data_IF_363829613784
#
_entry.id   IF_363829613784
#
_cell.length_a   1.000
_cell.length_b   1.000
_cell.length_c   1.000
_cell.angle_alpha   90.00
_cell.angle_beta   90.00
_cell.angle_gamma   90.00
#
_symmetry.space_group_name_H-M   'P 1'
#
loop_
_entity.id
_entity.type
_entity.pdbx_description
1 polymer ?
#
# COMPACT_ATOMS: atom_id res chain seq x y z
N UNK A 1 4.91 11.30 -0.56
CA UNK A 1 6.12 11.30 -0.65
C UNK A 1 6.59 12.63 -2.01
N UNK A 2 7.29 13.65 -1.98
CA UNK A 2 7.35 14.24 -2.47
C UNK A 2 8.24 14.60 -3.12
N UNK A 3 8.98 14.53 -4.36
CA UNK A 3 10.20 15.06 -4.69
C UNK A 3 10.13 16.67 -4.90
N UNK A 4 11.89 16.91 -5.29
CA UNK A 4 12.45 17.91 -5.15
C UNK A 4 11.79 18.44 -6.51
N UNK A 5 11.19 19.63 -6.39
CA UNK A 5 10.65 20.26 -8.21
C UNK A 5 9.13 19.82 -8.18
N UNK A 6 8.29 19.23 -7.27
CA UNK A 6 7.23 18.88 -7.03
C UNK A 6 6.12 20.21 -6.88
N UNK A 7 5.33 20.40 -7.86
CA UNK A 7 4.46 21.18 -6.89
C UNK A 7 2.55 20.88 -6.63
N UNK A 8 2.66 21.71 -5.29
CA UNK A 8 1.21 21.13 -4.78
C UNK A 8 0.15 22.47 -5.05
N UNK A 9 -0.81 22.47 -5.31
CA UNK A 9 -1.61 23.27 -5.43
C UNK A 9 -3.58 22.70 -4.77
N UNK A 10 -4.27 23.62 -4.17
CA UNK A 10 -5.00 23.72 -3.74
C UNK A 10 -6.60 23.68 -4.99
N UNK A 11 -7.77 22.85 -5.27
CA UNK A 11 -8.75 23.39 -6.09
C UNK A 11 -10.27 23.33 -5.69
N UNK A 12 -10.50 24.67 -5.93
CA UNK A 12 -11.89 24.71 -5.11
C UNK A 12 -12.27 23.77 -3.93
N UNK A 13 -11.34 24.13 -2.70
CA UNK A 13 -11.37 23.59 -1.23
C UNK A 13 -12.37 24.58 -0.44
N UNK A 14 -13.71 24.34 0.11
CA UNK A 14 -14.25 24.84 0.47
C UNK A 14 -14.80 24.12 1.61
N UNK A 15 -15.13 24.92 3.21
CA UNK A 15 -15.00 24.98 4.32
C UNK A 15 -16.58 25.12 4.84
N UNK A 16 -17.33 24.52 5.24
CA UNK A 16 -18.52 24.45 5.92
C UNK A 16 -18.67 24.54 7.13
N UNK A 17 -19.74 25.71 7.96
CA UNK A 17 -19.50 25.72 9.58
C UNK A 17 -20.68 25.41 9.59
N UNK A 18 -21.37 24.58 10.93
CA UNK A 18 -22.75 24.70 11.14
C UNK A 18 -23.38 25.73 11.26
N UNK A 19 -24.51 25.73 11.13
CA UNK A 19 -25.54 26.60 11.35
C UNK A 19 -25.69 27.85 12.45
N UNK A 20 -25.94 26.97 13.57
CA UNK A 20 -25.81 27.62 14.95
C UNK A 20 -24.54 28.43 15.07
N UNK A 21 -23.18 28.05 14.59
CA UNK A 21 -21.98 28.72 14.55
C UNK A 21 -22.14 29.90 13.74
N UNK A 22 -22.71 29.79 12.41
CA UNK A 22 -22.73 31.35 12.09
C UNK A 22 -24.06 31.92 12.26
N UNK A 23 -24.98 31.85 13.14
CA UNK A 23 -25.89 32.64 13.91
C UNK A 23 -25.47 33.32 15.16
N UNK A 24 -24.46 32.64 15.43
CA UNK A 24 -23.52 33.38 16.82
C UNK A 24 -22.96 34.91 16.39
N UNK A 25 -22.58 34.83 15.32
CA UNK A 25 -22.21 35.99 14.51
C UNK A 25 -22.69 37.34 13.80
N UNK A 26 -22.42 39.00 14.11
CA UNK A 26 -22.85 39.42 13.60
C UNK A 26 -22.53 39.46 11.87
N UNK A 27 -23.09 39.96 11.03
CA UNK A 27 -23.17 40.18 9.95
C UNK A 27 -21.75 41.07 9.46
N UNK A 28 -21.20 42.16 10.40
CA UNK A 28 -20.53 42.92 10.39
C UNK A 28 -18.81 42.71 11.19
N UNK A 29 -19.28 41.48 11.04
CA UNK A 29 -17.82 40.49 11.92
C UNK A 29 -16.98 40.21 10.93
N UNK A 30 -15.68 40.77 10.34
CA UNK A 30 -14.28 40.72 9.96
C UNK A 30 -13.74 39.20 9.81
N UNK A 31 -13.71 38.32 10.93
CA UNK A 31 -12.70 37.13 11.06
C UNK A 31 -13.92 36.55 11.93
N UNK A 32 -15.18 35.52 12.29
CA UNK A 32 -15.51 35.05 12.81
C UNK A 32 -15.35 33.37 12.96
N UNK A 33 -13.96 32.70 12.50
CA UNK A 33 -13.32 31.84 12.33
C UNK A 33 -12.52 31.50 11.55
N UNK A 34 -10.92 31.10 11.92
CA UNK A 34 -10.17 30.61 11.48
C UNK A 34 -10.08 28.99 11.14
N UNK A 35 -9.44 28.87 9.82
CA UNK A 35 -8.91 27.42 9.99
C UNK A 35 -8.09 27.59 8.73
N UNK A 36 -6.56 26.55 9.42
CA UNK A 36 -5.75 27.12 9.15
C UNK A 36 -5.41 25.58 7.80
N UNK A 37 -4.62 25.55 6.94
CA UNK A 37 -3.84 24.34 6.45
C UNK A 37 -2.80 24.35 6.22
N UNK A 38 -1.80 23.18 6.83
CA UNK A 38 -0.97 23.39 7.27
C UNK A 38 0.09 22.21 6.55
N UNK A 39 1.07 22.35 5.57
CA UNK A 39 1.71 21.70 4.84
C UNK A 39 3.48 21.53 6.07
N UNK A 40 3.54 20.28 5.84
CA UNK A 40 5.10 20.14 6.86
C UNK A 40 5.68 18.72 6.25
N UNK A 41 7.28 18.88 6.18
CA UNK A 41 7.28 17.54 6.38
C UNK A 41 7.32 16.67 7.54
N UNK A 42 7.27 15.17 7.34
CA UNK A 42 7.35 14.19 8.40
C UNK A 42 8.75 13.91 9.52
N UNK A 43 9.73 14.87 9.25
CA UNK A 43 10.85 15.09 9.98
C UNK A 43 10.37 16.28 10.83
N UNK A 44 9.82 17.57 10.54
CA UNK A 44 9.40 18.70 11.59
C UNK A 44 8.12 17.88 11.89
N UNK A 45 7.82 16.92 11.58
CA UNK A 45 6.42 16.64 13.07
C UNK A 45 6.72 16.95 14.34
N UNK A 46 7.59 17.11 14.89
CA UNK A 46 7.90 17.15 16.11
C UNK A 46 7.87 19.07 16.89
N UNK A 47 7.88 20.06 15.23
CA UNK A 47 8.14 21.57 15.44
C UNK A 47 6.83 21.66 15.47
N UNK A 48 5.24 20.75 15.51
CA UNK A 48 4.10 21.40 15.16
C UNK A 48 4.00 20.67 16.47
N UNK A 49 2.91 22.01 17.11
CA UNK A 49 2.43 21.68 18.60
C UNK A 49 3.04 21.91 19.30
N UNK A 50 2.29 21.76 20.66
CA UNK A 50 3.25 21.87 22.31
C UNK A 50 2.29 21.00 23.24
N UNK A 51 3.06 21.02 24.33
CA UNK A 51 2.71 20.16 25.41
C UNK A 51 2.91 21.75 26.74
N UNK A 52 1.85 21.77 27.40
CA UNK A 52 1.75 22.57 28.48
C UNK A 52 2.84 21.62 29.61
N UNK A 53 2.65 20.26 29.98
CA UNK A 53 2.93 19.76 31.02
C UNK A 53 3.58 18.43 30.10
N UNK A 54 4.36 18.20 29.91
CA UNK A 54 4.80 16.65 29.57
C UNK A 54 4.03 15.71 28.78
N UNK A 55 2.63 15.77 28.67
CA UNK A 55 1.14 15.35 28.31
C UNK A 55 1.03 15.40 27.12
N UNK A 56 -0.08 14.88 26.19
CA UNK A 56 -0.51 14.71 25.02
C UNK A 56 -0.35 16.34 24.25
N UNK A 57 0.44 16.01 22.94
CA UNK A 57 0.69 17.30 22.35
C UNK A 57 -0.80 17.96 21.87
N UNK A 58 -0.76 19.16 21.94
CA UNK A 58 -2.03 20.29 21.34
C UNK A 58 -1.43 20.49 20.49
N UNK A 59 -1.92 20.48 19.39
CA UNK A 59 -1.64 21.37 18.16
C UNK A 59 -2.05 22.73 18.39
N UNK A 60 -3.06 22.71 18.73
CA UNK A 60 -3.60 24.65 18.89
C UNK A 60 -3.61 25.00 19.79
N UNK A 61 -2.90 26.51 20.29
CA UNK A 61 -2.41 27.02 21.01
C UNK A 61 -3.24 27.38 22.01
N UNK A 62 -3.31 26.64 23.36
CA UNK A 62 -4.03 26.80 24.61
C UNK A 62 -3.43 28.38 25.01
N UNK A 63 -4.40 28.59 26.53
CA UNK A 63 -4.24 29.87 27.09
C UNK A 63 -2.88 29.74 27.76
N UNK A 64 -2.61 28.07 28.34
CA UNK A 64 -1.58 27.95 28.87
C UNK A 64 -0.54 27.83 28.22
N UNK A 65 -0.61 27.11 26.84
CA UNK A 65 0.63 27.51 25.78
C UNK A 65 0.92 28.54 25.35
N UNK A 66 -0.23 29.36 25.64
CA UNK A 66 0.44 31.01 24.88
C UNK A 66 1.56 31.53 26.22
N UNK A 67 1.02 31.22 27.15
CA UNK A 67 1.94 31.83 28.51
C UNK A 67 3.82 30.91 28.54
N UNK A 68 3.49 29.83 28.27
CA UNK A 68 4.47 29.17 28.41
C UNK A 68 5.75 29.31 26.69
N UNK A 69 4.98 29.26 25.61
CA UNK A 69 5.79 29.01 24.67
C UNK A 69 5.42 30.18 23.59
N UNK A 70 4.39 31.33 24.02
CA UNK A 70 4.26 32.46 23.46
C UNK A 70 3.73 32.76 21.87
N UNK A 71 3.12 31.71 21.82
CA UNK A 71 1.86 31.51 20.66
C UNK A 71 0.59 32.14 20.82
N UNK A 72 0.44 32.67 19.69
CA UNK A 72 -1.12 33.25 19.46
C UNK A 72 -2.43 32.41 20.02
N UNK A 73 -3.32 32.53 20.54
CA UNK A 73 -4.96 31.99 21.40
C UNK A 73 -5.35 31.60 19.94
N UNK A 74 -5.28 30.43 20.18
CA UNK A 74 -6.49 30.05 18.57
C UNK A 74 -5.78 29.60 17.21
N UNK A 75 -4.62 29.81 17.20
CA UNK A 75 -3.78 29.36 16.38
C UNK A 75 -2.76 28.25 16.41
N UNK A 76 -2.39 27.67 15.21
CA UNK A 76 -1.59 26.46 15.56
C UNK A 76 -0.06 26.92 15.92
N UNK A 77 -0.03 26.28 16.91
CA UNK A 77 1.85 25.96 16.85
C UNK A 77 2.62 26.10 16.23
N UNK A 78 3.61 26.63 15.35
CA UNK A 78 4.20 26.25 14.55
C UNK A 78 5.38 26.81 15.28
N UNK A 79 6.87 25.87 14.95
CA UNK A 79 8.34 26.12 14.57
C UNK A 79 8.78 26.13 13.62
N UNK A 80 9.67 26.92 13.12
CA UNK A 80 10.47 27.11 11.72
C UNK A 80 11.42 26.03 11.64
N UNK A 81 11.44 25.21 10.56
CA UNK A 81 12.76 24.38 10.57
C UNK A 81 14.39 24.70 10.74
N UNK A 82 14.66 23.54 11.11
CA UNK A 82 16.29 24.03 11.44
C UNK A 82 16.61 24.30 10.13
N UNK A 83 16.35 23.49 8.77
CA UNK A 83 17.00 23.42 7.62
C UNK A 83 16.28 24.47 6.88
N UNK A 84 15.15 25.00 6.77
CA UNK A 84 14.63 26.37 6.01
C UNK A 84 13.12 27.00 6.93
N UNK A 85 14.03 28.00 7.36
CA UNK A 85 12.88 29.11 8.02
C UNK A 85 11.56 29.10 7.80
N UNK A 86 11.30 29.49 6.27
CA UNK A 86 10.19 29.30 5.37
C UNK A 86 9.22 28.05 5.67
N UNK A 87 9.44 27.20 6.38
CA UNK A 87 8.34 26.23 6.71
C UNK A 87 8.41 25.65 8.03
N UNK A 88 7.04 24.99 8.46
CA UNK A 88 6.37 25.03 7.10
C UNK A 88 5.33 25.96 7.19
N UNK A 89 4.87 25.59 5.83
CA UNK A 89 4.18 26.43 5.45
C UNK A 89 2.42 26.42 5.95
N UNK A 90 1.95 27.57 6.12
CA UNK A 90 0.94 27.27 6.77
C UNK A 90 -0.27 28.62 5.75
N UNK A 91 -1.47 28.32 5.51
CA UNK A 91 -2.42 29.16 4.75
C UNK A 91 -3.74 29.32 5.55
N UNK A 92 -3.92 30.17 6.14
CA UNK A 92 -5.00 30.70 7.03
C UNK A 92 -6.34 31.22 6.04
N UNK A 93 -7.47 30.70 6.49
CA UNK A 93 -8.35 31.22 5.55
C UNK A 93 -9.62 31.51 6.83
N UNK A 94 -10.11 32.69 6.80
CA UNK A 94 -11.28 33.55 7.64
C UNK A 94 -12.56 33.52 7.34
N UNK A 95 -13.50 32.59 8.16
CA UNK A 95 -15.20 32.86 7.73
C UNK A 95 -15.29 34.53 8.14
N UNK A 96 -16.31 34.72 7.05
CA UNK A 96 -16.45 36.46 7.30
C UNK A 96 -17.76 36.41 7.15
N UNK A 97 -18.41 37.55 8.24
CA UNK A 97 -19.92 37.69 8.65
C UNK A 97 -20.56 36.42 8.85
N UNK A 98 -21.56 36.30 8.82
CA UNK A 98 -22.61 34.98 9.12
C UNK A 98 -22.55 33.77 7.72
N UNK A 99 -21.65 34.05 7.16
CA UNK A 99 -21.10 32.71 5.74
C UNK A 99 -21.58 31.53 6.72
N UNK A 100 -22.16 30.49 5.64
CA UNK A 100 -22.35 29.09 6.22
C UNK A 100 -20.90 28.23 5.64
N UNK A 101 -19.96 29.14 4.38
CA UNK A 101 -18.75 28.56 3.71
C UNK A 101 -17.74 29.44 3.67
N UNK A 102 -16.42 28.88 3.28
CA UNK A 102 -15.49 30.09 3.21
C UNK A 102 -14.71 29.03 2.02
N UNK A 103 -14.28 29.80 0.65
CA UNK A 103 -13.46 29.31 0.30
C UNK A 103 -12.00 29.23 0.55
N UNK A 104 -10.69 27.79 0.22
CA UNK A 104 -9.55 28.82 0.36
C UNK A 104 -8.88 29.11 -0.95
N UNK A 105 -7.93 29.91 -0.48
CA UNK A 105 -7.35 30.55 -1.97
C UNK A 105 -6.51 29.43 -2.41
N UNK A 106 -6.33 29.62 -3.54
CA UNK A 106 -6.08 28.24 -4.89
C UNK A 106 -4.72 28.73 -5.17
N UNK A 107 -3.52 28.85 -3.96
CA UNK A 107 -1.97 28.76 -4.11
C UNK A 107 -1.52 27.93 -4.09
N UNK A 108 -0.78 28.35 -5.04
CA UNK A 108 0.94 27.06 -5.77
C UNK A 108 1.81 26.77 -4.35
N UNK A 109 2.33 25.90 -3.93
CA UNK A 109 3.64 26.21 -2.75
C UNK A 109 4.29 24.47 -4.17
N UNK A 110 5.99 25.32 -4.20
CA UNK A 110 6.49 24.20 -4.89
C UNK A 110 7.37 23.79 -3.75
N UNK A 111 7.72 22.60 -3.48
CA UNK A 111 8.35 21.63 -3.19
C UNK A 111 9.73 21.86 -3.11
N UNK A 112 11.17 21.95 -2.43
CA UNK A 112 12.37 22.16 -2.92
C UNK A 112 12.98 21.14 -2.26
N UNK A 113 12.31 20.04 -1.48
CA UNK A 113 13.10 19.41 -0.51
C UNK A 113 12.43 17.86 -1.21
N UNK A 114 13.31 16.67 -1.28
CA UNK A 114 12.56 15.54 -1.50
C UNK A 114 12.40 14.73 0.22
N UNK A 115 10.92 14.64 0.32
CA UNK A 115 10.64 14.05 1.55
C UNK A 115 9.23 13.62 1.68
N UNK A 116 8.77 13.17 2.51
CA UNK A 116 7.19 12.63 3.24
C UNK A 116 6.82 14.14 3.80
N UNK A 117 5.67 14.64 3.40
CA UNK A 117 5.22 15.54 3.19
C UNK A 117 3.51 15.44 3.68
N UNK A 118 2.89 15.99 5.02
CA UNK A 118 1.70 15.78 5.59
C UNK A 118 0.91 17.32 5.64
N UNK A 119 -0.16 16.74 5.53
CA UNK A 119 -1.14 18.22 5.22
C UNK A 119 -2.12 17.95 5.94
N UNK A 120 -2.43 18.99 7.33
CA UNK A 120 -3.36 19.21 7.74
C UNK A 120 -4.32 20.67 7.55
N UNK A 121 -5.57 19.79 7.69
CA UNK A 121 -7.01 21.02 8.26
C UNK A 121 -7.57 21.12 9.40
N UNK A 122 -6.61 22.44 10.64
CA UNK A 122 -7.21 22.65 11.84
C UNK A 122 -7.80 23.87 11.73
N UNK A 123 -8.92 23.73 13.04
CA UNK A 123 -9.62 24.80 13.62
C UNK A 123 -9.10 24.38 15.16
N UNK A 124 -9.01 25.73 15.27
CA UNK A 124 -8.69 25.60 16.56
C UNK A 124 -9.42 26.47 17.50
N UNK A 125 -10.75 27.00 17.06
CA UNK A 125 -12.00 27.30 17.90
C UNK A 125 -13.14 26.64 18.07
N UNK A 126 -13.03 25.95 19.01
CA UNK A 126 -14.33 25.23 19.48
C UNK A 126 -15.61 25.19 19.24
N UNK A 127 -16.40 26.38 18.60
CA UNK A 127 -17.05 26.87 17.68
C UNK A 127 -17.06 26.20 16.44
N UNK A 128 -16.25 25.70 16.12
CA UNK A 128 -16.06 25.62 14.14
C UNK A 128 -16.25 23.68 14.72
N UNK A 129 -16.47 23.25 15.61
CA UNK A 129 -16.73 21.90 15.80
C UNK A 129 -17.52 21.29 15.02
N UNK A 130 -17.31 20.01 14.26
CA UNK A 130 -18.17 19.08 13.21
C UNK A 130 -17.53 20.00 11.91
N UNK A 131 -16.79 20.81 11.56
CA UNK A 131 -16.59 21.60 9.98
C UNK A 131 -17.13 20.40 9.06
N UNK A 132 -17.29 20.89 7.89
CA UNK A 132 -17.53 19.65 6.68
C UNK A 132 -16.93 20.38 6.01
N UNK A 133 -15.45 19.82 5.04
CA UNK A 133 -14.69 20.19 4.17
C UNK A 133 -14.66 19.47 2.79
N UNK A 134 -14.88 20.32 1.50
CA UNK A 134 -15.11 19.60 0.38
C UNK A 134 -13.97 20.44 -0.98
N UNK A 135 -13.61 19.42 -1.45
CA UNK A 135 -12.31 20.00 -2.15
C UNK A 135 -11.92 18.70 -3.22
N UNK A 136 -10.43 19.49 -3.69
CA UNK A 136 -9.45 18.53 -4.13
C UNK A 136 -8.30 19.57 -3.99
N UNK A 137 -6.94 18.38 -3.55
CA UNK A 137 -6.07 18.72 -3.69
C UNK A 137 -4.90 17.91 -4.93
N UNK A 138 -4.17 18.81 -5.74
CA UNK A 138 -3.30 18.72 -6.56
C UNK A 138 -1.89 18.25 -6.05
N UNK A 139 -1.13 16.98 -6.35
CA UNK A 139 -0.11 16.85 -6.10
C UNK A 139 0.54 16.44 -6.82
N UNK A 140 1.97 16.64 -7.65
CA UNK A 140 2.29 16.79 -9.11
C UNK A 140 4.14 16.92 -8.61
N UNK A 141 4.22 15.71 -8.70
CA UNK A 141 6.33 15.49 -9.06
C UNK A 141 6.55 15.58 -10.37
N UNK A 142 7.73 15.97 -10.47
CA UNK A 142 8.09 15.83 -11.41
C UNK A 142 7.90 15.18 -13.03
N UNK A 143 8.24 14.26 -12.15
CA UNK A 143 7.73 12.62 -13.16
C UNK A 143 6.31 12.96 -13.88
N UNK A 144 5.36 13.33 -13.19
CA UNK A 144 3.79 13.13 -13.58
C UNK A 144 2.96 13.45 -11.89
N UNK A 145 1.80 12.49 -11.61
CA UNK A 145 1.08 12.20 -10.95
C UNK A 145 1.62 11.23 -9.51
N UNK A 146 2.51 10.29 -9.99
CA UNK A 146 2.80 9.36 -9.61
C UNK A 146 3.79 10.04 -7.80
N UNK A 147 3.06 9.05 -6.67
CA UNK A 147 3.59 9.36 -5.84
C UNK A 147 5.54 8.96 -5.50
N UNK A 148 6.24 9.64 -5.38
CA UNK A 148 8.06 9.76 -5.74
C UNK A 148 8.27 8.19 -4.97
N UNK A 149 7.20 7.47 -3.90
CA UNK A 149 7.92 6.18 -3.22
C UNK A 149 7.18 5.53 -4.23
N UNK A 150 6.30 5.62 -5.15
CA UNK A 150 5.87 4.44 -6.41
C UNK A 150 6.77 4.71 -7.82
N UNK A 151 7.16 5.62 -7.60
CA UNK A 151 7.60 6.12 -9.50
C UNK A 151 9.10 4.97 -9.65
N UNK A 152 9.64 4.52 -8.57
CA UNK A 152 10.43 2.94 -9.04
C UNK A 152 9.72 1.96 -9.45
N UNK A 153 8.63 1.66 -8.88
CA UNK A 153 8.06 0.46 -9.28
C UNK A 153 7.52 0.59 -10.78
N UNK A 154 7.50 1.73 -11.18
CA UNK A 154 6.88 1.40 -12.95
C UNK A 154 8.13 0.78 -13.89
N UNK A 155 9.37 1.29 -13.12
CA UNK A 155 10.56 0.58 -13.99
C UNK A 155 10.58 -0.80 -13.85
N UNK A 156 10.79 -1.15 -12.56
CA UNK A 156 10.37 -2.60 -12.27
C UNK A 156 9.47 -3.43 -12.63
N UNK A 157 7.90 -3.18 -12.61
CA UNK A 157 7.95 -3.97 -13.66
C UNK A 157 7.57 -4.24 -14.73
N UNK A 158 8.06 -2.97 -15.96
CA UNK A 158 9.12 -3.16 -16.79
C UNK A 158 9.85 -4.23 -17.08
N UNK A 159 11.13 -4.24 -16.24
CA UNK A 159 11.83 -5.40 -16.11
C UNK A 159 11.46 -6.89 -15.73
N UNK A 160 10.14 -6.52 -14.59
CA UNK A 160 9.83 -8.23 -14.49
C UNK A 160 8.99 -8.31 -15.60
N UNK A 161 8.36 -7.34 -16.39
CA UNK A 161 7.41 -7.99 -17.36
C UNK A 161 8.75 -8.77 -17.81
N UNK A 162 9.71 -7.78 -18.46
CA UNK A 162 10.56 -8.48 -19.95
C UNK A 162 10.97 -10.24 -19.39
N UNK A 163 11.59 -10.06 -17.96
CA UNK A 163 11.79 -11.37 -17.10
C UNK A 163 10.98 -12.25 -17.79
N UNK A 164 9.67 -11.92 -17.11
CA UNK A 164 8.74 -13.35 -17.41
C UNK A 164 8.08 -13.45 -18.88
N UNK A 165 8.79 -12.77 -19.60
CA UNK A 165 8.28 -12.85 -21.69
C UNK A 165 9.54 -13.79 -21.62
N UNK A 166 11.14 -13.48 -21.36
CA UNK A 166 11.96 -14.32 -21.42
C UNK A 166 11.68 -15.89 -21.31
N UNK A 167 11.28 -16.08 -19.39
CA UNK A 167 10.83 -17.29 -19.20
C UNK A 167 9.88 -17.94 -19.80
N UNK A 168 8.88 -17.33 -20.34
CA UNK A 168 7.66 -17.63 -21.04
C UNK A 168 8.45 -18.31 -22.26
N UNK A 169 9.12 -17.29 -23.10
CA UNK A 169 9.72 -17.92 -24.95
C UNK A 169 10.53 -19.28 -24.47
N UNK A 170 11.23 -19.47 -23.37
CA UNK A 170 11.84 -20.76 -22.93
C UNK A 170 11.25 -21.73 -22.54
N UNK A 171 10.00 -21.54 -21.93
CA UNK A 171 9.25 -22.28 -21.43
C UNK A 171 8.68 -23.09 -22.77
N UNK A 172 7.92 -22.44 -23.37
CA UNK A 172 6.94 -22.50 -24.39
C UNK A 172 8.06 -23.15 -25.74
N UNK A 173 9.33 -22.93 -25.85
CA UNK A 173 10.16 -23.50 -26.42
C UNK A 173 10.15 -25.09 -26.23
N UNK A 174 10.66 -25.25 -25.03
CA UNK A 174 10.89 -26.49 -24.44
C UNK A 174 9.35 -27.07 -24.23
N UNK A 175 8.41 -26.46 -24.35
CA UNK A 175 6.96 -27.13 -24.12
C UNK A 175 6.84 -27.48 -25.74
N UNK A 176 6.83 -27.03 -27.00
CA UNK A 176 6.82 -27.24 -27.97
C UNK A 176 7.76 -28.74 -28.37
N UNK A 177 8.92 -28.61 -27.81
CA UNK A 177 9.93 -29.77 -28.12
C UNK A 177 9.81 -30.85 -28.02
N UNK A 178 8.96 -31.00 -26.46
CA UNK A 178 8.51 -32.17 -25.75
C UNK A 178 6.82 -32.23 -25.64
N UNK A 179 5.94 -32.04 -26.84
CA UNK A 179 4.69 -32.06 -26.43
C UNK A 179 4.00 -33.77 -26.48
N UNK A 180 4.56 -34.33 -26.95
CA UNK A 180 4.50 -35.90 -26.51
C UNK A 180 4.25 -36.26 -25.21
N UNK A 181 5.26 -35.48 -24.50
CA UNK A 181 5.30 -36.56 -23.22
C UNK A 181 4.85 -35.37 -21.99
N UNK A 182 3.85 -34.49 -22.11
CA UNK A 182 3.11 -33.34 -21.39
C UNK A 182 2.07 -33.90 -20.14
N UNK A 183 2.95 -33.74 -19.04
CA UNK A 183 1.85 -34.02 -17.84
C UNK A 183 0.92 -32.53 -17.97
N UNK A 184 0.00 -33.03 -17.26
CA UNK A 184 -1.04 -32.30 -17.47
C UNK A 184 -0.68 -30.72 -16.09
N UNK A 185 0.28 -31.24 -15.45
CA UNK A 185 1.03 -30.21 -14.02
C UNK A 185 1.92 -29.40 -14.84
N UNK A 186 2.19 -29.50 -16.33
CA UNK A 186 3.08 -28.49 -17.16
C UNK A 186 2.01 -27.50 -17.77
N UNK A 187 0.58 -27.57 -17.41
CA UNK A 187 -0.58 -27.08 -18.26
C UNK A 187 -0.23 -26.16 -17.17
N UNK A 188 -0.54 -26.05 -16.00
CA UNK A 188 -0.64 -25.41 -15.00
C UNK A 188 0.47 -24.42 -14.67
N UNK A 189 1.86 -25.00 -15.17
CA UNK A 189 3.10 -23.73 -14.53
C UNK A 189 2.84 -22.97 -15.86
N UNK A 190 2.26 -23.41 -17.12
CA UNK A 190 2.57 -22.53 -18.37
C UNK A 190 1.56 -21.40 -18.23
N UNK A 191 0.26 -21.58 -17.29
CA UNK A 191 -1.05 -20.84 -17.00
C UNK A 191 -0.47 -19.49 -16.03
N UNK A 192 0.44 -20.04 -15.20
CA UNK A 192 1.18 -19.39 -13.80
C UNK A 192 2.09 -18.63 -14.58
N UNK A 193 3.05 -19.07 -15.73
CA UNK A 193 3.95 -18.22 -16.52
C UNK A 193 3.32 -16.97 -17.13
N UNK A 194 1.80 -17.30 -17.59
CA UNK A 194 1.03 -16.17 -18.79
C UNK A 194 0.77 -15.39 -17.71
N UNK A 195 -0.09 -15.96 -16.33
CA UNK A 195 -0.42 -15.11 -15.64
C UNK A 195 0.27 -14.06 -14.96
N UNK A 196 2.03 -14.24 -14.41
CA UNK A 196 2.44 -13.53 -14.45
C UNK A 196 3.28 -12.49 -15.19
N UNK A 197 3.17 -13.00 -16.78
CA UNK A 197 3.63 -12.23 -17.26
C UNK A 197 2.00 -10.86 -17.30
N UNK A 198 1.06 -11.24 -17.52
CA UNK A 198 -0.34 -10.66 -17.52
C UNK A 198 -0.17 -9.49 -16.21
N UNK A 199 -0.37 -10.27 -15.83
CA UNK A 199 -0.25 -9.12 -14.13
C UNK A 199 0.86 -7.94 -14.34
N UNK A 200 2.00 -8.44 -14.82
CA UNK A 200 3.01 -7.47 -14.48
C UNK A 200 3.04 -6.19 -15.52
N UNK A 201 2.52 -6.92 -16.80
CA UNK A 201 2.26 -5.78 -17.65
C UNK A 201 0.58 -5.00 -17.46
N UNK A 202 -0.20 -5.85 -16.80
CA UNK A 202 -1.50 -4.72 -16.11
C UNK A 202 -0.86 -4.09 -15.26
N UNK A 203 0.17 -3.77 -14.15
CA UNK A 203 0.58 -2.94 -13.04
C UNK A 203 1.09 -2.04 -13.88
N UNK A 204 2.00 -2.32 -15.09
CA UNK A 204 2.48 -1.24 -15.08
C UNK A 204 1.67 -0.37 -16.06
N UNK A 205 0.60 -1.06 -16.91
CA UNK A 205 -0.36 0.25 -17.10
C UNK A 205 -1.33 0.70 -16.25
N UNK A 206 -1.17 0.44 -15.14
CA UNK A 206 -2.41 0.84 -14.11
C UNK A 206 -1.61 2.26 -13.70
N UNK A 207 -0.07 1.85 -13.11
CA UNK A 207 0.83 2.86 -12.93
C UNK A 207 1.10 4.16 -14.44
N UNK A 208 0.98 3.73 -15.42
CA UNK A 208 0.89 4.69 -16.69
C UNK A 208 -0.18 5.26 -16.67
N UNK A 209 -1.24 4.65 -16.27
CA UNK A 209 -3.15 5.75 -15.82
C UNK A 209 -2.91 6.28 -14.94
N UNK A 210 -2.30 5.93 -14.21
CA UNK A 210 -2.09 6.68 -12.66
C UNK A 210 -1.25 7.92 -12.46
N UNK A 211 -0.08 7.71 -13.60
CA UNK A 211 0.85 9.03 -13.67
C UNK A 211 0.05 9.91 -14.51
N UNK A 212 -0.44 9.59 -15.08
CA UNK A 212 -0.75 10.42 -16.06
C UNK A 212 -2.60 11.19 -15.42
N UNK A 213 -3.10 10.42 -14.92
CA UNK A 213 -4.68 10.90 -14.64
C UNK A 213 -4.29 11.19 -12.84
N UNK A 214 -3.64 11.08 -12.30
CA UNK A 214 -3.71 11.34 -10.96
C UNK A 214 -4.15 11.07 -9.63
N UNK A 215 -5.11 9.81 -10.64
CA UNK A 215 -6.37 9.38 -10.16
C UNK A 215 -6.23 7.87 -10.06
N UNK A 216 -6.43 6.78 -9.16
CA UNK A 216 -6.52 5.40 -9.11
C UNK A 216 -7.42 4.74 -9.85
N UNK A 217 -7.98 4.50 -11.23
CA UNK A 217 -8.87 4.26 -11.52
C UNK A 217 -9.05 3.01 -10.60
N UNK A 218 -10.78 2.77 -10.03
CA UNK A 218 -10.85 2.09 -8.71
C UNK A 218 -11.05 0.47 -9.58
N UNK A 219 -11.63 0.42 -11.03
CA UNK A 219 -12.48 -0.65 -11.77
C UNK A 219 -11.06 -1.52 -12.64
N UNK A 220 -9.80 -0.92 -13.16
CA UNK A 220 -8.58 -1.34 -13.38
C UNK A 220 -8.13 -1.74 -12.35
N UNK A 221 -7.48 -1.15 -11.54
CA UNK A 221 -7.00 -1.73 -10.19
C UNK A 221 -7.46 -2.95 -9.40
N UNK A 222 -8.85 -3.33 -9.50
CA UNK A 222 -9.72 -4.20 -9.26
C UNK A 222 -9.41 -5.42 -10.34
N UNK A 223 -9.36 -5.09 -11.37
CA UNK A 223 -9.16 -6.37 -12.41
C UNK A 223 -7.38 -7.08 -12.30
N UNK A 224 -6.14 -6.08 -12.11
CA UNK A 224 -5.06 -6.15 -11.78
C UNK A 224 -4.60 -6.91 -10.62
N UNK A 225 -5.35 -6.10 -9.29
CA UNK A 225 -4.95 -7.12 -7.94
C UNK A 225 -6.27 -8.80 -7.99
N UNK A 226 -7.48 -8.41 -8.41
CA UNK A 226 -7.82 -10.08 -8.88
C UNK A 226 -6.67 -10.70 -9.70
N UNK A 227 -5.96 -10.73 -10.68
CA UNK A 227 -5.20 -11.47 -11.70
C UNK A 227 -4.00 -12.25 -10.74
N UNK A 228 -3.93 -10.69 -9.78
CA UNK A 228 -2.79 -11.10 -9.01
C UNK A 228 -3.16 -11.83 -8.00
N UNK A 229 -4.51 -11.86 -7.25
CA UNK A 229 -4.84 -13.00 -6.12
C UNK A 229 -4.87 -14.82 -6.63
N UNK A 230 -5.65 -14.70 -8.11
CA UNK A 230 -5.75 -15.65 -8.99
C UNK A 230 -4.49 -16.38 -9.39
N UNK A 231 -3.15 -15.63 -9.36
CA UNK A 231 -2.13 -16.10 -9.95
C UNK A 231 -1.04 -16.58 -8.52
N UNK A 232 -1.30 -15.90 -7.37
CA UNK A 232 -0.97 -16.42 -6.06
C UNK A 232 -1.71 -17.50 -5.62
N UNK A 233 -2.95 -17.79 -6.24
CA UNK A 233 -3.54 -18.66 -5.31
C UNK A 233 -3.32 -19.95 -6.11
N UNK A 234 -3.02 -20.09 -7.88
CA UNK A 234 -3.30 -21.07 -8.81
C UNK A 234 -1.33 -21.65 -8.12
N UNK A 235 -0.34 -20.66 -8.12
CA UNK A 235 0.78 -21.04 -7.62
C UNK A 235 0.84 -21.98 -6.29
N UNK A 236 0.73 -20.93 -5.62
CA UNK A 236 0.17 -22.11 -3.97
C UNK A 236 -0.08 -23.91 -4.12
N UNK A 237 -1.11 -23.74 -4.89
CA UNK A 237 -2.11 -25.31 -4.78
C UNK A 237 -1.03 -25.48 -6.01
N UNK A 238 -0.74 -25.25 -6.82
CA UNK A 238 0.35 -26.01 -7.87
C UNK A 238 1.44 -26.78 -7.11
N UNK A 239 2.33 -25.78 -6.03
CA UNK A 239 3.49 -26.10 -5.30
C UNK A 239 2.84 -27.31 -4.31
N UNK A 240 1.74 -27.14 -3.57
CA UNK A 240 1.34 -27.84 -2.82
C UNK A 240 1.08 -29.50 -3.67
N UNK A 241 0.23 -29.21 -4.64
CA UNK A 241 -0.16 -30.76 -5.09
C UNK A 241 1.07 -31.36 -5.93
N UNK A 242 2.43 -30.76 -6.28
CA UNK A 242 3.72 -31.29 -6.84
C UNK A 242 4.17 -31.38 -5.37
N UNK A 243 4.16 -30.71 -4.45
CA UNK A 243 4.74 -31.65 -2.98
C UNK A 243 4.26 -32.79 -2.53
N UNK A 244 3.01 -32.59 -2.93
CA UNK A 244 1.65 -34.16 -2.88
C UNK A 244 1.86 -35.76 -3.50
N UNK A 245 2.67 -35.24 -4.80
CA UNK A 245 3.22 -35.71 -5.45
C UNK A 245 2.51 -36.20 -6.98
N UNK A 246 1.47 -35.15 -6.87
CA UNK A 246 0.66 -34.96 -7.87
C UNK A 246 0.77 -35.13 -9.84
N UNK A 247 0.66 -36.17 -10.19
CA UNK A 247 1.55 -36.39 -11.56
C UNK A 247 2.53 -37.43 -11.69
N UNK A 248 3.45 -36.76 -10.60
CA UNK A 248 4.57 -37.83 -10.67
C UNK A 248 4.58 -39.02 -10.03
N UNK A 249 4.32 -39.02 -8.68
CA UNK A 249 3.85 -40.42 -7.88
C UNK A 249 3.19 -40.83 -7.65
N UNK A 250 1.69 -39.97 -7.86
CA UNK A 250 0.35 -40.22 -8.05
C UNK A 250 -0.40 -39.80 -9.05
N UNK A 251 -1.50 -40.46 -10.18
CA UNK A 251 -2.11 -40.19 -11.11
C UNK A 251 -3.40 -39.27 -10.42
N UNK A 252 -3.97 -39.25 -9.34
CA UNK A 252 -4.85 -38.41 -8.99
C UNK A 252 -5.00 -37.98 -7.22
N UNK A 253 -5.08 -37.27 -6.44
CA UNK A 253 -5.76 -37.25 -5.54
C UNK A 253 -6.42 -37.56 -4.40
N UNK A 254 -7.45 -37.91 -5.17
CA UNK A 254 -8.39 -38.25 -4.75
C UNK A 254 -9.51 -37.25 -3.43
N UNK A 255 -9.97 -38.25 -2.81
CA UNK A 255 -10.40 -37.42 -1.74
C UNK A 255 -10.02 -35.63 -0.63
N UNK A 256 -8.83 -35.87 -1.23
CA UNK A 256 -7.90 -34.33 -0.91
C UNK A 256 -7.59 -33.65 -1.56
N UNK A 257 -8.40 -33.87 -2.79
CA UNK A 257 -8.82 -32.63 -3.89
C UNK A 257 -9.73 -31.95 -3.47
N UNK A 258 -10.59 -32.36 -2.84
CA UNK A 258 -11.98 -31.29 -2.19
C UNK A 258 -11.08 -30.48 -1.11
N UNK A 259 -10.45 -30.98 -0.44
CA UNK A 259 -9.83 -30.05 0.73
C UNK A 259 -9.08 -29.10 0.31
N UNK A 260 -7.39 -29.86 -1.16
CA UNK A 260 -6.85 -28.63 -1.71
C UNK A 260 -8.10 -27.12 -2.27
N UNK A 261 -8.94 -27.54 -2.96
CA UNK A 261 -10.11 -26.93 -3.10
C UNK A 261 -10.52 -25.77 -2.43
N UNK A 262 -10.83 -26.21 -1.68
CA UNK A 262 -11.72 -25.54 -0.52
C UNK A 262 -10.67 -24.83 0.08
N UNK A 263 -9.53 -25.05 0.50
CA UNK A 263 -8.46 -24.59 0.90
C UNK A 263 -7.94 -23.15 -0.12
N UNK A 264 -7.85 -23.51 -1.26
CA UNK A 264 -7.65 -22.47 -2.33
C UNK A 264 -8.69 -21.44 -2.43
N UNK A 265 -9.85 -22.01 -2.26
CA UNK A 265 -11.08 -20.75 -2.55
C UNK A 265 -11.25 -19.89 -0.99
N UNK A 266 -10.76 -20.56 -0.01
CA UNK A 266 -10.77 -19.52 1.31
C UNK A 266 -9.69 -18.74 1.29
N UNK A 267 -7.87 -18.90 0.56
CA UNK A 267 -6.86 -18.17 0.56
C UNK A 267 -7.06 -17.31 -0.75
N UNK A 268 -8.21 -17.66 -2.04
CA UNK A 268 -8.04 -16.40 -3.05
C UNK A 268 -9.04 -15.42 -2.64
N UNK A 269 -10.26 -15.98 -1.76
CA UNK A 269 -10.96 -15.01 -1.36
C UNK A 269 -10.23 -13.87 0.13
N UNK A 270 -9.69 -14.44 0.86
CA UNK A 270 -8.84 -13.53 1.66
C UNK A 270 -7.76 -12.55 0.98
N UNK A 271 -7.00 -13.19 -0.43
CA UNK A 271 -5.94 -12.35 -0.41
C UNK A 271 -6.59 -11.13 -1.68
N UNK A 272 -7.63 -11.57 -2.22
CA UNK A 272 -8.63 -10.54 -3.01
C UNK A 272 -9.00 -9.50 -1.99
N UNK A 273 -9.38 -9.90 -0.86
CA UNK A 273 -10.38 -8.76 -0.32
C UNK A 273 -9.14 -8.27 0.49
N UNK A 274 -7.87 -8.57 0.65
CA UNK A 274 -6.75 -7.74 1.39
C UNK A 274 -6.53 -6.51 0.37
N UNK A 275 -5.80 -7.31 -1.05
CA UNK A 275 -5.17 -6.75 -2.03
C UNK A 275 -6.41 -5.41 -2.78
N UNK A 276 -7.47 -6.13 -2.46
CA UNK A 276 -8.53 -4.61 -3.15
C UNK A 276 -8.38 -3.60 -1.85
N UNK A 277 -8.42 -3.76 -0.38
CA UNK A 277 -8.39 -3.14 0.71
C UNK A 277 -7.15 -2.04 0.47
N UNK A 278 -6.04 -2.93 0.35
CA UNK A 278 -4.91 -2.33 0.14
C UNK A 278 -4.44 -1.36 -0.53
N UNK A 279 -5.35 -1.96 -2.58
CA UNK A 279 -5.17 -1.03 -3.49
C UNK A 279 -6.08 0.36 -4.13
N UNK A 280 -7.48 -0.31 -3.76
CA UNK A 280 -8.81 0.66 -3.44
C UNK A 280 -9.11 1.59 -2.53
N UNK A 281 -8.83 0.62 -0.96
CA UNK A 281 -9.05 1.23 0.41
C UNK A 281 -9.23 3.01 0.07
N UNK A 282 -9.82 3.82 -0.04
CA UNK A 282 -9.77 4.91 0.44
C UNK A 282 -9.37 5.11 1.73
N UNK A 283 -7.97 6.38 1.68
CA UNK A 283 -7.11 6.50 3.02
C UNK A 283 -7.76 6.66 3.98
N UNK A 284 -9.65 7.11 3.73
CA UNK A 284 -9.97 7.84 4.91
C UNK A 284 -11.52 7.01 5.50
N UNK A 285 -11.60 5.82 5.11
CA UNK A 285 -12.62 4.62 5.50
C UNK A 285 -12.16 3.48 6.26
N UNK A 286 -10.74 3.21 6.22
CA UNK A 286 -10.58 1.75 7.15
C UNK A 286 -9.55 2.04 8.04
N UNK A 287 -9.99 2.52 9.17
CA UNK A 287 -9.17 2.16 10.77
C UNK A 287 -8.39 1.24 10.64
N UNK A 288 -7.22 1.58 10.90
CA UNK A 288 -5.89 0.89 11.00
C UNK A 288 -5.96 -0.33 11.34
N UNK A 289 -7.36 -0.47 12.67
CA UNK A 289 -7.54 -2.02 12.99
C UNK A 289 -8.19 -2.90 11.82
N UNK A 290 -9.37 -2.28 11.15
CA UNK A 290 -9.58 -3.39 9.90
C UNK A 290 -8.65 -3.74 8.98
N UNK A 291 -7.33 -2.81 8.53
CA UNK A 291 -6.61 -3.28 7.68
C UNK A 291 -5.86 -4.56 8.90
N UNK A 292 -5.55 -4.69 9.82
CA UNK A 292 -4.76 -5.64 10.80
C UNK A 292 -6.25 -6.79 10.72
N UNK A 293 -7.09 -6.66 10.61
CA UNK A 293 -8.13 -7.54 10.73
C UNK A 293 -8.39 -8.64 9.43
N UNK A 294 -7.71 -7.50 7.71
CA UNK A 294 -7.79 -8.68 6.82
C UNK A 294 -6.55 -9.32 6.73
N UNK A 295 -5.29 -8.63 7.25
CA UNK A 295 -3.82 -9.05 6.91
C UNK A 295 -3.59 -10.06 7.51
N UNK A 296 -3.79 -10.66 9.15
CA UNK A 296 -3.60 -11.77 10.00
C UNK A 296 -4.39 -13.09 9.46
N UNK A 297 -5.69 -12.86 8.64
CA UNK A 297 -5.85 -14.35 8.30
C UNK A 297 -5.23 -14.37 7.40
N UNK A 298 -4.86 -13.92 6.15
CA UNK A 298 -4.40 -13.99 5.16
C UNK A 298 -2.30 -14.64 5.47
N UNK A 299 -1.69 -13.66 6.47
CA UNK A 299 -0.49 -14.29 7.01
C UNK A 299 -0.84 -15.89 7.38
N UNK A 300 -1.93 -16.24 8.29
CA UNK A 300 -2.43 -17.00 9.00
C UNK A 300 -2.11 -18.30 7.61
N UNK A 301 -3.19 -18.05 6.88
CA UNK A 301 -2.98 -18.98 5.57
C UNK A 301 -2.06 -19.07 4.97
N UNK A 302 -0.95 -18.26 4.77
CA UNK A 302 -0.08 -18.37 4.28
C UNK A 302 0.82 -19.14 4.95
N UNK A 303 1.02 -18.92 6.24
CA UNK A 303 2.32 -19.78 7.29
C UNK A 303 1.82 -21.62 7.46
N UNK A 304 0.04 -21.47 7.58
CA UNK A 304 -0.46 -22.81 7.52
C UNK A 304 -0.27 -23.77 6.13
N UNK A 305 0.17 -23.04 4.53
CA UNK A 305 0.02 -23.65 3.61
C UNK A 305 1.18 -24.32 3.28
N UNK A 306 2.38 -22.98 3.95
CA UNK A 306 4.23 -23.68 4.08
C UNK A 306 4.14 -24.52 4.38
N UNK A 307 3.91 -24.65 5.64
CA UNK A 307 3.96 -25.99 6.56
C UNK A 307 3.32 -26.88 5.98
N UNK A 308 2.23 -26.62 5.22
CA UNK A 308 1.88 -27.78 4.50
C UNK A 308 2.61 -28.94 3.06
N UNK A 309 3.48 -27.80 2.82
CA UNK A 309 3.91 -28.00 1.62
C UNK A 309 5.19 -28.97 2.23
N UNK A 310 5.32 -28.27 3.41
CA UNK A 310 7.00 -28.95 3.37
C UNK A 310 6.41 -30.53 3.92
N UNK A 311 5.42 -30.65 4.95
CA UNK A 311 5.04 -31.29 5.51
C UNK A 311 4.63 -32.94 4.42
N UNK A 312 3.91 -32.64 3.23
CA UNK A 312 3.74 -33.44 2.15
C UNK A 312 4.79 -33.78 1.42
N UNK A 313 5.90 -32.63 1.64
CA UNK A 313 6.83 -32.88 0.63
C UNK A 313 7.84 -33.85 1.31
N UNK A 314 7.82 -33.76 2.47
CA UNK A 314 8.72 -34.78 3.69
C UNK A 314 8.70 -36.25 3.90
N UNK A 315 7.29 -36.42 3.71
CA UNK A 315 6.33 -37.79 3.76
C UNK A 315 6.40 -38.11 2.17
N UNK A 316 6.62 -37.00 1.16
CA UNK A 316 6.61 -37.85 -0.11
C UNK A 316 8.16 -38.32 -0.28
N UNK A 317 8.87 -37.87 -0.13
CA UNK A 317 10.69 -37.89 -0.04
C UNK A 317 11.02 -39.00 0.61
N UNK A 318 10.27 -39.77 1.96
CA UNK A 318 10.43 -40.65 2.40
C UNK A 318 10.31 -42.32 1.78
N UNK A 319 8.90 -41.76 0.75
CA UNK A 319 8.19 -42.46 0.53
C UNK A 319 8.58 -43.10 -0.90
N UNK A 320 9.63 -42.15 -1.50
CA UNK A 320 10.86 -42.44 -2.76
C UNK A 320 11.44 -43.21 -2.19
N UNK A 321 12.36 -42.45 -0.91
CA UNK A 321 13.28 -43.38 -0.20
C UNK A 321 13.10 -45.04 0.00
N UNK A 322 12.18 -45.26 0.43
CA UNK A 322 11.52 -46.37 0.55
C UNK A 322 11.75 -47.48 -0.49
N UNK A 323 11.32 -46.60 -1.76
CA UNK A 323 10.63 -47.36 -2.84
C UNK A 323 11.89 -47.38 -4.00
N UNK A 324 13.15 -47.04 -3.38
CA UNK A 324 14.81 -46.89 -4.27
C UNK A 324 14.55 -46.57 -5.74
N UNK A 325 13.61 -45.37 -5.75
CA UNK A 325 13.26 -44.79 -7.31
C UNK A 325 14.58 -43.40 -7.69
N UNK A 326 15.60 -43.69 -7.70
CA UNK A 326 16.93 -42.15 -7.54
C UNK A 326 16.18 -41.43 -8.54
N UNK A 327 16.04 -41.68 -9.36
CA UNK A 327 15.47 -40.24 -10.82
C UNK A 327 14.30 -39.86 -9.76
N UNK A 328 13.42 -39.86 -9.01
CA UNK A 328 12.07 -39.56 -8.44
C UNK A 328 12.77 -38.41 -7.50
N UNK A 329 13.20 -39.37 -7.03
CA UNK A 329 13.81 -38.52 -5.55
C UNK A 329 15.40 -37.61 -5.86
N UNK A 330 16.13 -37.82 -6.85
CA UNK A 330 16.78 -36.66 -7.03
C UNK A 330 15.82 -35.45 -7.93
N UNK A 331 14.92 -35.82 -8.62
CA UNK A 331 14.08 -34.48 -8.75
C UNK A 331 13.43 -33.52 -7.28
N UNK A 332 12.87 -34.45 -6.83
CA UNK A 332 12.47 -34.11 -5.38
C UNK A 332 13.80 -33.17 -4.77
N UNK A 333 14.56 -33.48 -4.54
CA UNK A 333 15.55 -33.21 -3.99
C UNK A 333 15.83 -32.00 -4.36
N UNK A 334 16.13 -31.37 -5.30
CA UNK A 334 16.39 -30.86 -6.13
C UNK A 334 15.44 -29.57 -6.17
N UNK A 335 14.38 -29.71 -5.82
CA UNK A 335 12.72 -29.16 -5.80
C UNK A 335 13.22 -28.88 -4.01
N UNK A 336 13.20 -29.72 -3.11
CA UNK A 336 13.20 -29.16 -1.60
C UNK A 336 14.27 -28.50 -1.47
N UNK A 337 15.38 -28.23 -2.16
CA UNK A 337 16.56 -27.40 -2.26
C UNK A 337 16.59 -25.98 -2.50
N UNK A 338 15.56 -26.07 -3.65
CA UNK A 338 14.95 -24.68 -4.21
C UNK A 338 13.65 -24.01 -3.29
N UNK A 339 12.98 -24.75 -2.75
CA UNK A 339 12.02 -24.18 -1.97
C UNK A 339 12.66 -23.39 -0.55
N UNK A 340 13.76 -24.12 0.23
CA UNK A 340 14.59 -24.09 0.80
C UNK A 340 15.09 -22.17 1.00
N UNK A 341 16.04 -22.34 -0.02
CA UNK A 341 16.72 -21.25 -0.85
C UNK A 341 15.76 -20.08 -0.85
N UNK A 342 14.58 -20.56 -1.19
CA UNK A 342 13.54 -19.61 -1.58
C UNK A 342 12.94 -18.90 -0.33
N UNK A 343 12.55 -19.54 0.75
CA UNK A 343 12.47 -19.61 1.74
C UNK A 343 12.88 -18.43 2.88
N UNK A 344 14.60 -18.61 2.62
CA UNK A 344 15.44 -18.26 2.92
C UNK A 344 15.71 -17.00 2.35
N UNK A 345 15.90 -16.28 1.35
CA UNK A 345 15.99 -15.21 0.27
C UNK A 345 14.58 -14.83 0.61
N UNK A 346 13.46 -15.40 0.96
CA UNK A 346 12.14 -14.44 1.69
C UNK A 346 12.72 -13.88 3.44
N UNK A 347 13.24 -14.83 4.06
CA UNK A 347 13.07 -14.27 5.37
C UNK A 347 14.25 -13.55 5.63
N UNK A 348 14.92 -13.13 4.59
CA UNK A 348 16.29 -12.39 4.42
C UNK A 348 15.73 -11.27 3.99
N UNK A 349 14.96 -11.07 2.98
CA UNK A 349 14.06 -10.21 2.86
C UNK A 349 13.32 -9.15 3.45
N UNK A 350 12.73 -9.86 3.97
CA UNK A 350 12.36 -9.57 5.21
C UNK A 350 12.86 -8.63 6.23
N UNK A 351 13.36 -9.52 6.85
CA UNK A 351 15.08 -8.70 7.91
C UNK A 351 15.23 -7.82 6.91
N UNK A 352 15.59 -7.52 6.10
CA UNK A 352 15.93 -6.23 5.13
C UNK A 352 14.90 -5.16 5.37
N UNK A 353 14.05 -5.41 5.46
CA UNK A 353 13.05 -4.07 5.03
C UNK A 353 12.49 -3.63 6.57
N UNK A 354 12.29 -4.94 7.65
CA UNK A 354 12.15 -4.04 8.81
C UNK A 354 13.34 -3.69 9.57
N UNK A 355 14.65 -3.87 9.05
CA UNK A 355 15.74 -3.12 9.94
C UNK A 355 15.43 -1.42 8.97
N UNK A 356 15.08 -1.51 7.56
CA UNK A 356 15.47 -0.39 6.87
C UNK A 356 14.08 0.41 7.42
N UNK A 357 13.06 -0.27 7.51
CA UNK A 357 11.68 0.28 8.44
C UNK A 357 12.39 1.21 9.52
N UNK A 358 12.82 0.56 10.32
CA UNK A 358 13.46 1.03 12.11
C UNK A 358 14.45 1.97 11.90
N UNK A 359 15.02 2.18 10.71
CA UNK A 359 16.21 3.02 10.41
C UNK A 359 15.81 4.59 10.14
N UNK A 360 14.35 4.36 9.47
CA UNK A 360 13.54 5.46 8.80
C UNK A 360 12.65 6.17 9.71
N UNK A 361 12.30 4.88 11.03
CA UNK A 361 10.83 6.03 12.02
C UNK A 361 12.33 6.23 13.04
N UNK A 362 13.18 5.69 13.26
CA UNK A 362 14.71 5.77 14.64
C UNK A 362 15.40 7.51 13.87
N UNK A 363 15.04 8.43 12.85
CA UNK A 363 15.33 9.79 12.59
C UNK A 363 13.95 10.68 12.84
#
# INVERSE_FOLDING_TARGET
>A
MLLSGCCYRFVNVTFWRNSESAESHTKMAHSTGLVQAILFEAADRDNIGGSAYGGQRSICCTPDLAKLEGCKQGEVIRRPSSDDPGWPVVVDTHFSANHLSVKLDDEEVHITKTGMYNLFFISCDPKLRGLAMSGKTIWRNPGGYLPGRMAPLMRFYVFMSLAYLLVMVVWFSNYIRFWRDILPIQNWITLVIALGLFEMTLWYFEYLNFNSSGVRPVGITTWVVTVGAIRKTISRLLILSISMGYGVVRPTLGGLTSKVLLLGLTYFLASELLDISENVGTINDISGKAKLFLVLPDAFLDAFLILWIFTSLSRTLEKLQARRSSVKLDIYRKFTNALAVSVIGSVVWIGYEVCKSHYIHGQ
#
